data_IF_960512172307
#
_entry.id   IF_960512172307
#
_cell.length_a   1.000
_cell.length_b   1.000
_cell.length_c   1.000
_cell.angle_alpha   90.00
_cell.angle_beta   90.00
_cell.angle_gamma   90.00
#
_symmetry.space_group_name_H-M   'P 1'
#
loop_
_entity.id
_entity.type
_entity.pdbx_description
1 polymer ?
#
# COMPACT_ATOMS: atom_id res chain seq x y z
N UNK A 1 34.57 1.51 -43.28
CA UNK A 1 34.28 2.77 -42.37
C UNK A 1 33.13 3.53 -43.51
N UNK A 2 31.87 3.09 -43.31
CA UNK A 2 30.70 4.14 -44.16
C UNK A 2 30.96 5.48 -44.35
N UNK A 3 30.61 5.91 -45.33
CA UNK A 3 30.95 7.20 -45.69
C UNK A 3 29.58 8.63 -45.86
N UNK A 4 29.76 9.06 -45.60
CA UNK A 4 28.41 10.41 -45.69
C UNK A 4 27.79 10.32 -47.15
N UNK A 5 28.81 10.57 -48.06
CA UNK A 5 28.47 9.99 -49.69
C UNK A 5 28.17 8.92 -49.63
N UNK A 6 28.54 8.28 -49.59
CA UNK A 6 27.60 6.40 -49.74
C UNK A 6 26.07 6.63 -48.95
N UNK A 7 26.06 6.81 -47.60
CA UNK A 7 24.52 6.85 -47.23
C UNK A 7 24.02 7.96 -47.52
N UNK A 8 23.98 8.99 -48.55
CA UNK A 8 23.24 9.96 -49.24
C UNK A 8 22.96 9.61 -51.03
N UNK A 9 24.00 8.64 -51.40
CA UNK A 9 23.28 7.98 -52.72
C UNK A 9 22.42 6.78 -52.23
N UNK A 10 23.11 6.26 -51.37
CA UNK A 10 21.58 5.21 -50.97
C UNK A 10 20.44 5.76 -50.69
N UNK A 11 20.26 7.20 -50.21
CA UNK A 11 19.00 7.24 -50.04
C UNK A 11 18.32 8.07 -51.50
N UNK A 12 19.21 8.47 -52.34
CA UNK A 12 18.54 8.82 -53.46
C UNK A 12 18.14 6.92 -54.26
N UNK A 13 19.04 6.63 -54.03
CA UNK A 13 18.44 4.93 -54.76
C UNK A 13 17.24 4.49 -54.19
N UNK A 14 17.31 4.75 -52.75
CA UNK A 14 15.69 4.20 -52.05
C UNK A 14 14.99 5.32 -52.44
N UNK A 15 14.53 6.31 -52.87
CA UNK A 15 13.37 7.43 -53.12
C UNK A 15 13.44 7.02 -54.89
N UNK A 16 14.20 6.75 -55.64
CA UNK A 16 13.91 6.49 -57.20
C UNK A 16 13.34 4.89 -57.39
N UNK A 17 13.66 3.93 -56.48
CA UNK A 17 12.76 2.62 -55.81
C UNK A 17 11.38 2.74 -55.45
N UNK A 18 11.35 3.95 -54.86
CA UNK A 18 9.85 4.11 -54.13
C UNK A 18 9.25 5.15 -54.98
N UNK A 19 9.69 5.87 -55.84
CA UNK A 19 9.08 6.71 -56.45
C UNK A 19 8.93 8.06 -55.18
N UNK A 20 9.18 8.31 -54.24
CA UNK A 20 8.85 9.33 -53.62
C UNK A 20 10.20 9.18 -52.27
N UNK A 21 9.94 10.49 -51.59
CA UNK A 21 11.34 10.49 -50.10
C UNK A 21 10.66 9.69 -49.05
N UNK A 22 11.71 8.63 -48.90
CA UNK A 22 11.88 7.75 -48.10
C UNK A 22 11.59 8.02 -46.77
N UNK A 23 10.36 7.23 -46.13
CA UNK A 23 10.28 7.14 -44.54
C UNK A 23 11.34 6.31 -43.71
N UNK A 24 11.94 6.17 -42.84
CA UNK A 24 12.70 5.34 -42.39
C UNK A 24 12.39 3.83 -42.55
N UNK A 25 10.73 3.78 -42.35
CA UNK A 25 10.70 2.57 -42.39
C UNK A 25 10.71 2.13 -43.40
N UNK A 26 10.10 2.57 -44.80
CA UNK A 26 10.18 2.59 -45.91
C UNK A 26 11.83 2.09 -46.18
N UNK A 27 12.41 2.65 -45.64
CA UNK A 27 14.01 2.21 -46.06
C UNK A 27 14.64 1.40 -45.64
N UNK A 28 13.81 0.72 -44.67
CA UNK A 28 14.37 -0.06 -43.65
C UNK A 28 13.34 -1.50 -44.31
N UNK A 29 12.39 -1.31 -45.23
CA UNK A 29 11.83 -2.08 -45.50
C UNK A 29 12.14 -2.64 -46.81
N UNK A 30 13.29 -1.80 -47.34
CA UNK A 30 14.20 -2.14 -48.84
C UNK A 30 15.24 -3.29 -48.36
N UNK A 31 16.04 -3.38 -47.23
CA UNK A 31 16.51 -3.95 -46.82
C UNK A 31 17.93 -4.11 -47.58
N UNK A 32 18.33 -2.05 -47.54
CA UNK A 32 19.29 -1.43 -47.87
C UNK A 32 20.23 -1.73 -47.01
N UNK A 33 21.53 -1.64 -47.33
CA UNK A 33 22.60 -1.34 -46.54
C UNK A 33 23.61 -0.74 -47.22
N UNK A 34 23.89 0.75 -45.87
CA UNK A 34 23.68 0.73 -44.35
C UNK A 34 22.49 0.95 -43.64
N UNK A 35 22.43 -0.03 -42.74
CA UNK A 35 21.32 0.27 -41.67
C UNK A 35 20.49 1.83 -41.74
N UNK A 36 19.65 2.49 -41.63
CA UNK A 36 19.16 3.55 -41.05
C UNK A 36 20.02 4.29 -40.03
N UNK A 37 20.35 3.51 -38.90
CA UNK A 37 20.67 3.65 -37.66
C UNK A 37 22.12 4.19 -38.14
N UNK A 38 23.04 3.24 -39.15
CA UNK A 38 24.13 3.70 -39.55
C UNK A 38 24.34 5.22 -40.41
N UNK A 39 23.38 5.16 -41.11
CA UNK A 39 23.00 6.81 -41.93
C UNK A 39 22.38 7.92 -40.59
N UNK A 40 21.77 7.89 -39.94
CA UNK A 40 21.50 8.77 -38.26
C UNK A 40 22.51 8.93 -37.79
N UNK A 41 23.73 7.69 -37.61
CA UNK A 41 24.84 8.02 -36.67
C UNK A 41 25.89 9.09 -37.50
N UNK A 42 26.21 8.31 -39.06
CA UNK A 42 26.90 9.37 -40.14
C UNK A 42 26.30 10.57 -40.33
N UNK A 43 25.24 10.88 -40.54
CA UNK A 43 24.72 12.11 -40.85
C UNK A 43 23.70 13.22 -39.81
N UNK A 44 23.92 13.12 -38.81
CA UNK A 44 23.84 13.32 -37.60
C UNK A 44 22.02 13.44 -37.15
N UNK A 45 21.08 12.66 -38.20
CA UNK A 45 19.91 12.67 -38.57
C UNK A 45 19.06 12.16 -39.58
N UNK A 46 18.27 11.58 -39.46
CA UNK A 46 17.75 11.31 -40.56
C UNK A 46 17.23 11.89 -41.71
N UNK A 47 16.43 13.39 -41.19
CA UNK A 47 16.01 14.08 -41.83
C UNK A 47 16.98 15.03 -42.85
N UNK A 48 18.26 14.89 -41.45
CA UNK A 48 19.76 16.05 -42.04
C UNK A 48 19.80 14.86 -43.30
N UNK A 49 19.90 13.77 -43.40
CA UNK A 49 20.78 12.79 -44.69
C UNK A 49 19.91 13.15 -45.46
N UNK A 50 18.31 13.32 -45.45
CA UNK A 50 17.33 13.45 -46.52
C UNK A 50 17.99 15.01 -46.93
N UNK A 51 17.77 15.82 -46.56
CA UNK A 51 18.31 16.93 -46.50
C UNK A 51 19.34 17.42 -47.32
N UNK A 52 20.50 16.85 -46.94
CA UNK A 52 21.79 16.37 -47.95
C UNK A 52 21.58 15.76 -49.17
N UNK A 53 20.68 14.99 -49.17
CA UNK A 53 21.14 13.97 -50.10
C UNK A 53 19.99 14.91 -51.37
N UNK A 54 18.88 16.13 -50.83
CA UNK A 54 18.03 16.71 -51.86
C UNK A 54 17.08 16.19 -51.65
N UNK A 55 16.30 15.23 -50.66
CA UNK A 55 15.04 14.69 -50.62
C UNK A 55 14.35 15.47 -49.62
N UNK A 56 12.87 15.53 -49.85
CA UNK A 56 11.75 15.95 -49.00
C UNK A 56 11.83 15.48 -47.67
N UNK A 57 12.50 16.19 -46.63
CA UNK A 57 12.24 15.83 -45.00
C UNK A 57 10.92 16.09 -44.71
N UNK A 58 10.14 14.81 -43.80
CA UNK A 58 8.87 15.05 -43.07
C UNK A 58 9.38 15.06 -41.66
N UNK A 59 9.69 16.66 -41.07
CA UNK A 59 9.33 16.50 -39.92
C UNK A 59 8.43 16.37 -39.34
N UNK A 60 7.99 14.94 -37.90
CA UNK A 60 7.02 15.03 -37.50
C UNK A 60 6.69 16.23 -37.12
N UNK A 61 5.77 17.40 -37.77
CA UNK A 61 4.94 18.36 -37.10
C UNK A 61 4.02 18.05 -36.27
N UNK A 62 4.30 17.15 -35.64
CA UNK A 62 2.64 16.70 -34.71
C UNK A 62 3.19 16.32 -33.20
N UNK A 63 2.98 16.46 -32.30
CA UNK A 63 2.14 16.51 -30.46
C UNK A 63 2.53 14.89 -30.75
N UNK A 64 3.62 14.51 -29.79
CA UNK A 64 4.21 13.08 -29.90
C UNK A 64 3.24 12.46 -28.55
N UNK A 65 2.43 13.47 -28.13
CA UNK A 65 1.43 13.23 -26.89
C UNK A 65 0.14 12.39 -27.78
N UNK A 66 -0.17 11.18 -27.78
CA UNK A 66 -1.20 10.32 -28.10
C UNK A 66 -2.74 11.98 -27.17
N UNK A 67 -3.73 11.47 -27.80
CA UNK A 67 -5.17 11.74 -26.86
C UNK A 67 -5.53 11.23 -25.25
N UNK A 68 -6.05 12.03 -24.53
CA UNK A 68 -6.07 11.27 -23.12
C UNK A 68 -6.71 10.32 -23.07
N UNK A 69 -6.31 9.23 -22.06
CA UNK A 69 -7.42 7.97 -22.63
C UNK A 69 -8.86 8.31 -21.42
N UNK A 70 -9.11 7.40 -21.91
CA UNK A 70 -11.31 7.39 -21.44
C UNK A 70 -11.28 7.16 -19.83
N UNK A 71 -10.36 6.03 -19.45
CA UNK A 71 -10.40 5.78 -18.08
C UNK A 71 -8.95 6.83 -17.18
N UNK A 72 -8.47 7.86 -17.82
CA UNK A 72 -8.15 8.78 -17.01
C UNK A 72 -8.52 9.95 -16.61
N UNK A 73 -8.80 9.71 -15.07
CA UNK A 73 -9.09 11.19 -14.55
C UNK A 73 -8.06 11.86 -14.04
N UNK A 74 -8.15 13.15 -14.59
CA UNK A 74 -7.67 14.41 -14.66
C UNK A 74 -8.27 15.84 -13.14
N UNK A 75 -6.90 16.36 -12.53
CA UNK A 75 -7.63 17.03 -11.44
C UNK A 75 -8.09 18.34 -12.25
N UNK A 76 -9.24 19.27 -12.02
CA UNK A 76 -9.25 20.50 -12.73
C UNK A 76 -8.54 21.58 -12.82
N UNK A 77 -8.49 22.24 -14.22
CA UNK A 77 -6.78 23.15 -14.38
C UNK A 77 -6.08 21.88 -15.31
N UNK A 78 -6.09 20.85 -15.22
CA UNK A 78 -4.94 20.02 -16.26
C UNK A 78 -5.16 19.87 -16.96
N UNK A 79 -4.53 20.08 -18.18
CA UNK A 79 -4.50 19.62 -19.58
C UNK A 79 -3.57 18.47 -19.73
N UNK A 80 -3.69 17.45 -20.51
CA UNK A 80 -3.30 16.05 -20.54
C UNK A 80 -1.47 16.52 -21.40
N UNK A 81 -1.79 17.52 -22.48
CA UNK A 81 -0.53 17.79 -23.55
C UNK A 81 -0.37 18.27 -22.91
N UNK A 82 0.09 19.02 -21.68
CA UNK A 82 1.01 20.06 -20.95
C UNK A 82 1.56 18.82 -20.11
N UNK A 83 0.96 18.15 -19.37
CA UNK A 83 2.04 16.81 -18.65
C UNK A 83 3.27 16.79 -19.03
N UNK A 84 4.22 16.69 -18.17
CA UNK A 84 5.19 15.56 -18.74
C UNK A 84 4.97 14.13 -18.53
N UNK A 85 6.35 13.26 -19.58
CA UNK A 85 6.16 11.66 -19.47
C UNK A 85 5.97 11.49 -18.46
N UNK A 86 6.52 11.68 -17.27
CA UNK A 86 6.27 11.27 -16.03
C UNK A 86 4.63 11.19 -15.42
N UNK A 87 4.74 12.90 -15.60
CA UNK A 87 2.94 12.93 -14.94
C UNK A 87 2.09 12.15 -15.86
N UNK A 88 2.18 11.92 -17.24
CA UNK A 88 1.50 10.98 -17.78
C UNK A 88 1.08 9.85 -17.24
N UNK A 89 2.47 9.24 -17.14
CA UNK A 89 2.68 7.79 -16.50
C UNK A 89 1.79 7.86 -14.99
N UNK A 90 1.84 8.90 -14.47
CA UNK A 90 1.60 8.58 -13.04
C UNK A 90 0.18 8.66 -13.57
N UNK A 91 -0.63 9.03 -13.73
CA UNK A 91 -2.17 9.40 -13.99
C UNK A 91 -2.17 8.21 -14.54
N UNK A 92 -1.99 7.43 -15.57
CA UNK A 92 -2.66 6.20 -16.42
C UNK A 92 -2.03 5.40 -15.30
N UNK A 93 -1.18 4.79 -14.83
CA UNK A 93 -0.74 3.68 -13.62
C UNK A 93 -1.20 3.78 -11.88
N UNK A 94 -2.12 4.68 -11.96
CA UNK A 94 -3.07 5.22 -10.41
C UNK A 94 -3.19 3.49 -9.82
N UNK A 95 -4.14 3.30 -10.53
CA UNK A 95 -4.91 1.95 -10.25
C UNK A 95 -3.81 0.70 -9.92
N UNK A 96 -2.99 0.62 -10.91
CA UNK A 96 -1.81 -0.32 -11.45
C UNK A 96 -0.86 -0.21 -9.94
N UNK A 97 -0.61 1.32 -9.79
CA UNK A 97 0.39 1.54 -8.44
C UNK A 97 -0.59 1.22 -7.47
N UNK A 98 -1.95 1.38 -7.06
CA UNK A 98 -2.74 1.69 -6.00
C UNK A 98 -2.53 -0.28 -5.50
N UNK A 99 -2.77 -0.68 -6.28
CA UNK A 99 -3.01 -2.33 -7.08
C UNK A 99 -2.05 -3.09 -6.78
N UNK A 100 -0.71 -2.66 -7.04
CA UNK A 100 1.24 -3.00 -6.54
C UNK A 100 0.68 -2.90 -4.77
N UNK A 101 0.71 -1.46 -4.67
CA UNK A 101 0.75 -1.11 -3.05
C UNK A 101 0.17 -1.95 -1.94
N UNK A 102 -0.85 -2.08 -2.17
CA UNK A 102 -2.46 -2.97 -1.55
C UNK A 102 -1.37 -4.81 -1.65
N UNK A 103 -1.24 -5.01 -2.60
CA UNK A 103 -0.93 -6.66 -3.23
C UNK A 103 0.87 -6.53 -1.73
N UNK A 104 1.33 -5.37 -2.22
CA UNK A 104 3.14 -5.64 -1.14
C UNK A 104 2.23 -5.51 0.20
N UNK A 105 1.11 -4.49 0.76
CA UNK A 105 1.23 -4.47 2.32
C UNK A 105 0.55 -5.90 2.60
N UNK A 106 0.27 -6.43 1.79
CA UNK A 106 -1.11 -7.70 2.04
C UNK A 106 -0.05 -8.86 2.47
N UNK A 107 1.50 -9.09 1.00
CA UNK A 107 2.30 -9.92 1.43
C UNK A 107 2.67 -9.74 2.44
N UNK A 108 3.54 -8.20 3.25
CA UNK A 108 4.28 -7.71 4.58
C UNK A 108 3.49 -8.05 5.62
N UNK A 109 2.08 -7.70 5.47
CA UNK A 109 0.96 -8.30 7.06
C UNK A 109 0.95 -9.80 7.00
N UNK A 110 0.95 -10.89 5.94
CA UNK A 110 0.84 -12.37 5.77
C UNK A 110 2.35 -12.89 6.38
N UNK A 111 3.48 -11.89 6.38
CA UNK A 111 4.80 -12.29 6.71
C UNK A 111 4.76 -12.00 8.46
N UNK A 112 4.23 -11.09 8.43
CA UNK A 112 4.18 -10.99 10.01
C UNK A 112 3.38 -11.68 10.78
N UNK A 113 1.76 -12.08 10.13
CA UNK A 113 1.28 -13.37 10.73
C UNK A 113 2.21 -14.39 10.71
N UNK A 114 2.72 -14.55 10.18
CA UNK A 114 3.44 -15.81 9.77
C UNK A 114 4.56 -15.53 11.00
N UNK A 115 5.29 -14.90 11.10
CA UNK A 115 6.53 -14.35 12.32
C UNK A 115 5.76 -14.65 13.44
N UNK A 116 4.03 -14.25 13.89
CA UNK A 116 3.39 -14.57 15.07
C UNK A 116 3.39 -15.53 15.54
N UNK A 117 3.31 -16.66 14.17
CA UNK A 117 2.40 -17.94 14.62
C UNK A 117 3.57 -18.60 15.39
N UNK A 118 4.72 -18.27 14.32
CA UNK A 118 6.13 -19.30 15.03
C UNK A 118 6.27 -19.32 16.07
N UNK A 119 6.20 -18.21 16.38
CA UNK A 119 6.92 -17.69 18.36
C UNK A 119 5.35 -17.83 19.02
N UNK A 120 4.42 -17.27 19.21
CA UNK A 120 3.28 -17.68 20.05
C UNK A 120 3.50 -16.70 20.84
N UNK A 121 2.43 -16.82 22.08
CA UNK A 121 2.70 -15.41 23.13
C UNK A 121 3.99 -16.33 24.20
N UNK A 122 4.77 -15.18 24.25
CA UNK A 122 6.05 -15.72 25.11
C UNK A 122 5.67 -15.43 26.79
N UNK A 123 4.19 -15.45 27.07
CA UNK A 123 3.80 -15.76 28.84
C UNK A 123 2.14 -16.75 28.65
N UNK A 124 2.17 -17.11 27.85
CA UNK A 124 1.47 -18.19 27.68
C UNK A 124 1.03 -19.14 26.19
N UNK A 125 -0.06 -20.06 26.47
CA UNK A 125 -0.11 -20.91 25.46
C UNK A 125 -0.66 -20.69 24.17
N UNK A 126 -1.09 -19.41 24.14
CA UNK A 126 -1.87 -18.72 22.77
C UNK A 126 -0.84 -18.33 21.67
N UNK A 127 -1.13 -19.29 20.74
CA UNK A 127 -0.47 -19.22 19.65
C UNK A 127 -1.14 -18.70 18.34
N UNK A 128 -2.62 -18.35 18.71
CA UNK A 128 -3.42 -17.82 17.34
C UNK A 128 -3.33 -16.44 16.81
N UNK A 129 -2.48 -16.51 15.31
CA UNK A 129 -2.33 -14.73 14.91
C UNK A 129 -3.06 -13.88 15.14
N UNK A 130 -4.11 -14.51 15.26
CA UNK A 130 -5.59 -12.86 14.87
C UNK A 130 -5.42 -12.49 16.76
N UNK A 131 -4.60 -13.24 17.74
CA UNK A 131 -4.75 -12.82 18.95
C UNK A 131 -3.12 -12.30 19.29
N UNK A 132 -2.59 -12.38 18.56
CA UNK A 132 -1.05 -12.02 18.59
C UNK A 132 -0.99 -10.52 18.22
N UNK A 133 0.62 -9.92 18.90
CA UNK A 133 0.83 -8.76 18.64
C UNK A 133 3.09 -8.92 19.06
N UNK A 134 3.34 -8.29 18.45
CA UNK A 134 4.77 -7.55 18.91
C UNK A 134 4.50 -6.54 19.66
N UNK A 135 5.19 -6.52 20.88
CA UNK A 135 5.29 -5.51 22.11
C UNK A 135 6.83 -5.51 22.20
N UNK A 136 7.02 -4.30 22.02
CA UNK A 136 8.55 -3.71 22.42
C UNK A 136 8.91 -4.01 23.42
N UNK A 137 10.12 -4.69 24.01
CA UNK A 137 10.80 -4.95 25.07
C UNK A 137 11.23 -3.92 25.95
N UNK A 138 12.15 -2.61 25.35
CA UNK A 138 12.03 -1.31 25.97
C UNK A 138 11.54 -0.41 24.61
N UNK A 139 10.34 0.05 25.12
CA UNK A 139 9.87 1.42 24.35
C UNK A 139 10.52 2.58 24.33
N UNK A 140 11.61 2.50 24.73
CA UNK A 140 12.80 3.33 24.07
C UNK A 140 13.45 3.56 23.04
N UNK A 141 13.76 2.00 22.61
CA UNK A 141 14.60 1.66 21.50
C UNK A 141 13.74 1.53 20.24
N UNK A 142 12.21 1.40 20.52
CA UNK A 142 11.60 1.49 19.00
C UNK A 142 11.57 2.16 18.31
N UNK A 143 11.28 2.56 17.19
CA UNK A 143 11.65 3.08 15.62
C UNK A 143 9.66 2.80 15.58
N UNK A 144 8.90 2.23 15.47
CA UNK A 144 7.62 2.65 15.78
C UNK A 144 7.01 1.14 15.87
N UNK A 145 5.51 1.02 15.56
CA UNK A 145 4.72 0.19 16.02
C UNK A 145 4.73 -0.67 14.72
N UNK A 146 5.33 -2.06 14.76
CA UNK A 146 5.94 -3.17 13.47
C UNK A 146 4.16 -3.01 12.18
N UNK A 147 3.19 -3.11 12.78
CA UNK A 147 2.32 -2.93 11.78
C UNK A 147 2.22 -1.47 11.15
N UNK A 148 2.82 -0.34 11.79
CA UNK A 148 2.80 0.40 10.85
C UNK A 148 3.56 0.59 10.06
N UNK A 149 5.00 0.28 10.35
CA UNK A 149 6.02 0.14 9.33
C UNK A 149 5.51 -0.04 7.99
N UNK A 150 4.39 -1.15 7.69
CA UNK A 150 3.68 -1.49 7.09
C UNK A 150 2.90 -0.64 5.88
N UNK A 151 2.38 -0.06 6.59
CA UNK A 151 1.33 1.35 6.37
C UNK A 151 2.33 2.41 5.85
N UNK A 152 3.26 2.33 6.51
CA UNK A 152 4.39 3.61 6.24
C UNK A 152 5.47 3.16 4.91
N UNK A 153 5.47 1.67 4.75
CA UNK A 153 6.01 1.09 3.41
C UNK A 153 7.22 1.08 3.44
N UNK A 154 7.57 0.46 4.72
CA UNK A 154 9.09 0.31 4.87
C UNK A 154 9.49 -1.14 4.38
N UNK A 155 10.71 -1.59 4.15
CA UNK A 155 11.07 -2.75 3.39
C UNK A 155 11.11 -4.19 4.45
N UNK A 156 11.06 -5.24 4.34
CA UNK A 156 11.40 -6.51 5.13
C UNK A 156 12.47 -6.23 6.29
N UNK A 157 13.87 -5.73 5.52
CA UNK A 157 14.74 -5.82 6.57
C UNK A 157 14.68 -5.01 7.64
N UNK A 158 14.29 -3.51 7.23
CA UNK A 158 13.61 -2.63 8.63
C UNK A 158 12.22 -3.09 9.55
N UNK A 159 11.52 -4.37 8.84
CA UNK A 159 10.76 -4.60 9.57
C UNK A 159 11.53 -5.61 10.46
N UNK A 160 12.46 -6.70 9.81
CA UNK A 160 12.98 -7.81 10.89
C UNK A 160 13.60 -7.21 11.79
N UNK A 161 14.62 -5.85 11.57
CA UNK A 161 15.31 -5.40 12.33
C UNK A 161 14.56 -4.50 13.62
N UNK A 162 13.27 -3.97 13.56
CA UNK A 162 12.57 -3.89 14.32
C UNK A 162 11.85 -4.99 15.55
N UNK A 163 11.41 -5.71 14.73
CA UNK A 163 10.87 -6.92 15.01
C UNK A 163 11.90 -7.52 16.41
N UNK A 164 13.05 -7.90 15.87
CA UNK A 164 14.46 -8.47 16.93
C UNK A 164 14.08 -7.45 18.36
N UNK A 165 13.93 -6.14 18.42
CA UNK A 165 13.54 -5.60 19.78
C UNK A 165 12.28 -5.84 20.30
N UNK A 166 11.19 -6.72 20.05
CA UNK A 166 9.71 -7.41 20.27
C UNK A 166 9.83 -8.49 21.18
N UNK A 167 9.40 -8.54 22.04
CA UNK A 167 8.80 -10.07 22.20
C UNK A 167 7.18 -10.17 21.18
N UNK A 168 6.74 -11.78 21.14
CA UNK A 168 5.27 -11.67 20.74
C UNK A 168 4.47 -12.16 22.17
N UNK A 169 3.39 -11.51 22.47
CA UNK A 169 2.50 -11.76 23.04
C UNK A 169 0.96 -11.40 22.57
N UNK A 170 0.05 -12.07 23.73
CA UNK A 170 -1.06 -12.07 22.93
C UNK A 170 -1.72 -11.11 23.44
N UNK A 171 -3.29 -10.74 23.43
CA UNK A 171 -3.81 -9.12 23.70
C UNK A 171 -4.19 -8.96 24.83
N UNK A 172 -4.47 -10.17 25.37
CA UNK A 172 -4.55 -10.21 27.21
C UNK A 172 -3.28 -10.35 27.81
N UNK A 173 -1.88 -10.63 28.09
CA UNK A 173 -0.64 -10.94 28.24
C UNK A 173 -0.65 -9.03 27.47
N UNK A 174 -0.57 -8.85 26.57
CA UNK A 174 -0.17 -7.61 26.12
C UNK A 174 -0.73 -6.04 26.64
N UNK A 175 -2.46 -6.72 27.26
CA UNK A 175 -2.71 -5.12 27.95
C UNK A 175 -2.44 -5.33 29.11
N UNK A 176 -2.28 -6.48 29.79
CA UNK A 176 -1.84 -6.40 31.10
C UNK A 176 -0.48 -5.80 31.54
N UNK A 177 0.43 -5.75 30.99
CA UNK A 177 1.68 -4.74 31.09
C UNK A 177 1.49 -3.63 31.08
N UNK A 178 0.89 -3.01 29.87
CA UNK A 178 0.46 -1.51 29.95
C UNK A 178 -0.46 -0.92 30.88
N UNK A 179 -1.29 -2.14 31.43
CA UNK A 179 -2.68 -1.94 32.54
C UNK A 179 -1.66 -0.54 33.89
N UNK A 180 -2.68 0.27 33.91
CA UNK A 180 -2.70 1.06 35.18
C UNK A 180 -3.82 1.12 35.37
N UNK A 181 -4.21 0.52 36.86
CA UNK A 181 -5.23 0.91 37.88
C UNK A 181 -6.13 2.76 37.35
N UNK A 182 -7.33 2.55 36.78
CA UNK A 182 -7.85 3.89 36.86
C UNK A 182 -7.76 4.27 38.26
N UNK A 183 -7.73 5.86 38.40
CA UNK A 183 -7.93 6.39 39.45
C UNK A 183 -9.62 7.12 39.21
N UNK A 184 -10.32 7.56 38.31
CA UNK A 184 -11.57 7.66 38.23
C UNK A 184 -12.54 6.66 38.42
N UNK A 185 -13.12 7.29 39.63
CA UNK A 185 -14.40 6.58 40.11
C UNK A 185 -15.55 5.88 38.62
N UNK A 186 -15.80 6.49 37.44
CA UNK A 186 -16.48 5.81 37.02
C UNK A 186 -15.62 4.78 35.96
N UNK A 187 -14.46 4.77 35.81
CA UNK A 187 -13.80 3.76 35.25
C UNK A 187 -13.36 2.59 36.08
N UNK A 188 -13.36 2.64 37.67
CA UNK A 188 -13.05 2.06 38.73
C UNK A 188 -14.47 0.86 38.56
N UNK A 189 -15.42 1.68 38.22
CA UNK A 189 -16.73 1.35 38.14
C UNK A 189 -17.08 0.16 37.19
N UNK A 190 -16.62 1.28 35.69
CA UNK A 190 -17.04 -0.01 34.53
C UNK A 190 -15.42 -1.45 34.96
N UNK A 191 -14.60 -1.07 35.57
CA UNK A 191 -14.07 -2.35 35.68
C UNK A 191 -14.50 -3.44 36.62
N UNK A 192 -15.35 -2.65 37.52
CA UNK A 192 -15.91 -3.72 38.90
C UNK A 192 -16.87 -4.49 37.59
N UNK A 193 -17.52 -3.77 36.62
CA UNK A 193 -18.79 -4.58 35.73
C UNK A 193 -18.36 -5.78 35.13
N UNK A 194 -16.96 -5.53 34.48
CA UNK A 194 -16.39 -6.26 33.97
C UNK A 194 -15.67 -7.44 34.73
N UNK A 195 -15.40 -6.84 35.93
CA UNK A 195 -14.72 -8.12 36.71
C UNK A 195 -15.82 -8.91 37.07
N UNK A 196 -16.97 -8.59 37.06
CA UNK A 196 -18.44 -9.22 37.94
C UNK A 196 -18.80 -10.15 36.63
N UNK A 197 -18.52 -9.98 35.75
CA UNK A 197 -19.21 -10.55 34.47
C UNK A 197 -17.83 -11.78 33.97
N UNK A 198 -16.78 -11.04 33.69
CA UNK A 198 -15.54 -11.99 33.20
C UNK A 198 -16.23 -11.88 31.45
N UNK A 199 -15.23 -13.30 30.83
CA UNK A 199 -15.06 -13.11 29.73
C UNK A 199 -16.52 -14.17 29.38
N UNK A 200 -17.36 -14.05 28.67
CA UNK A 200 -18.45 -14.57 28.04
C UNK A 200 -17.94 -16.05 27.31
N UNK A 201 -16.38 -15.87 26.58
CA UNK A 201 -16.20 -16.99 26.21
C UNK A 201 -15.03 -17.90 27.01
N UNK A 202 -14.41 -17.54 27.75
CA UNK A 202 -13.62 -18.34 28.66
C UNK A 202 -13.54 -17.73 29.80
N UNK A 203 -12.60 -18.37 30.55
CA UNK A 203 -12.30 -18.38 32.17
C UNK A 203 -11.44 -16.64 32.68
N UNK A 204 -11.31 -15.64 31.92
CA UNK A 204 -10.84 -14.82 31.74
C UNK A 204 -11.92 -13.53 32.94
N UNK A 205 -11.46 -12.88 33.62
CA UNK A 205 -12.10 -12.03 34.61
C UNK A 205 -10.89 -11.17 35.07
N UNK A 206 -9.85 -10.68 34.47
CA UNK A 206 -8.68 -9.58 34.54
C UNK A 206 -9.71 -7.88 33.76
N UNK A 207 -10.00 -7.23 34.71
CA UNK A 207 -10.51 -6.40 33.66
C UNK A 207 -9.54 -5.63 32.85
N UNK A 208 -8.19 -5.47 33.02
CA UNK A 208 -7.51 -5.04 32.19
C UNK A 208 -7.34 -5.67 30.70
N UNK A 209 -8.13 -7.21 30.76
CA UNK A 209 -7.73 -8.15 29.52
C UNK A 209 -9.68 -7.92 28.72
N UNK A 210 -10.37 -7.06 29.42
CA UNK A 210 -11.65 -7.31 29.05
C UNK A 210 -12.24 -6.13 28.72
N UNK A 211 -13.15 -6.39 27.23
CA UNK A 211 -13.73 -5.66 26.64
C UNK A 211 -15.52 -5.44 26.84
N UNK A 212 -16.09 -4.75 26.95
CA UNK A 212 -17.83 -5.00 26.22
C UNK A 212 -17.72 -4.59 25.06
N UNK A 213 -18.20 -5.59 24.16
CA UNK A 213 -18.87 -5.86 22.97
C UNK A 213 -19.89 -6.30 22.56
N UNK A 214 -20.59 -4.86 21.34
CA UNK A 214 -22.16 -4.89 21.27
C UNK A 214 -22.24 -6.03 20.44
N UNK A 215 -23.55 -6.71 20.63
CA UNK A 215 -24.32 -7.60 19.78
C UNK A 215 -24.41 -7.66 18.94
N UNK A 216 -25.31 -6.23 18.62
CA UNK A 216 -25.89 -5.50 17.80
C UNK A 216 -25.48 -4.01 17.33
N UNK A 217 -25.87 -3.12 15.99
CA UNK A 217 -25.51 -2.21 16.03
C UNK A 217 -26.23 -1.45 16.72
N UNK A 218 -26.71 -1.67 17.69
CA UNK A 218 -27.95 -0.74 18.60
C UNK A 218 -27.23 0.21 19.54
N UNK A 219 -26.42 1.11 19.22
CA UNK A 219 -25.51 1.65 20.34
C UNK A 219 -25.77 3.50 20.13
N UNK A 220 -25.39 4.17 21.40
CA UNK A 220 -25.14 5.54 21.34
C UNK A 220 -24.04 5.61 20.81
N UNK A 221 -22.78 4.93 21.81
CA UNK A 221 -21.72 5.11 21.22
C UNK A 221 -20.86 3.70 22.36
N UNK A 222 -19.70 4.05 21.68
CA UNK A 222 -18.76 2.49 22.86
C UNK A 222 -18.94 3.15 24.14
N UNK A 223 -19.04 2.12 25.06
CA UNK A 223 -18.90 2.30 26.61
C UNK A 223 -16.97 3.31 27.10
N UNK A 224 -16.54 2.42 26.36
CA UNK A 224 -14.85 3.04 26.38
C UNK A 224 -15.23 5.05 26.12
N UNK A 225 -16.43 4.98 25.13
CA UNK A 225 -16.17 6.53 24.00
C UNK A 225 -17.12 6.94 25.42
N UNK A 226 -18.08 5.87 26.00
CA UNK A 226 -19.42 7.18 26.90
C UNK A 226 -18.38 7.63 28.58
N UNK A 227 -17.53 6.41 28.83
CA UNK A 227 -16.91 6.56 30.12
C UNK A 227 -15.73 8.23 29.78
N UNK A 228 -14.90 7.77 28.68
CA UNK A 228 -13.52 9.08 28.09
C UNK A 228 -14.57 10.45 28.12
N UNK A 229 -15.77 10.44 27.79
CA UNK A 229 -16.44 11.59 27.64
C UNK A 229 -17.09 11.79 28.88
N UNK A 230 -16.87 11.26 29.74
CA UNK A 230 -17.27 11.18 31.33
C UNK A 230 -19.17 11.88 31.24
N UNK A 231 -19.21 10.47 30.67
CA UNK A 231 -21.18 10.93 30.94
C UNK A 231 -21.68 10.24 32.05
N UNK A 232 -22.56 10.15 32.58
CA UNK A 232 -23.58 9.96 33.83
C UNK A 232 -23.23 8.30 34.18
N UNK A 233 -22.77 7.64 35.12
CA UNK A 233 -23.02 6.57 35.09
C UNK A 233 -23.80 5.49 34.54
N UNK A 234 -25.47 6.18 34.81
CA UNK A 234 -26.84 6.03 34.39
C UNK A 234 -26.67 5.66 33.07
N UNK A 235 -25.97 6.89 32.23
CA UNK A 235 -25.99 6.80 30.33
C UNK A 235 -24.69 5.36 30.51
N UNK A 236 -23.76 5.53 30.50
CA UNK A 236 -23.31 4.11 30.58
C UNK A 236 -23.47 3.09 31.03
N UNK A 237 -24.16 2.64 31.93
CA UNK A 237 -25.14 1.70 32.78
C UNK A 237 -26.03 0.74 31.92
N UNK A 238 -26.42 1.74 30.72
CA UNK A 238 -28.08 1.50 29.74
C UNK A 238 -26.88 0.93 28.38
N UNK A 239 -25.51 1.64 28.69
CA UNK A 239 -25.07 1.41 27.20
C UNK A 239 -24.19 -0.35 27.38
N UNK A 240 -24.01 -0.21 28.71
CA UNK A 240 -23.18 -1.36 29.00
C UNK A 240 -24.69 -3.14 29.20
N UNK A 241 -25.50 -2.80 28.92
CA UNK A 241 -26.82 -3.67 29.20
C UNK A 241 -26.82 -4.24 27.78
N UNK A 242 -26.35 -3.70 26.87
CA UNK A 242 -26.48 -4.23 25.30
C UNK A 242 -25.23 -4.68 25.23
N UNK A 243 -24.25 -4.67 26.00
CA UNK A 243 -22.93 -5.45 25.49
C UNK A 243 -22.82 -6.69 26.61
N UNK A 244 -21.95 -7.89 25.87
CA UNK A 244 -21.22 -8.87 26.79
C UNK A 244 -20.17 -8.56 26.48
N UNK A 245 -19.43 -8.87 27.52
CA UNK A 245 -18.19 -8.63 27.83
C UNK A 245 -17.36 -10.11 27.49
N UNK A 246 -15.91 -9.91 26.29
CA UNK A 246 -15.46 -10.18 26.26
C UNK A 246 -13.93 -10.11 26.68
N UNK A 247 -12.68 -10.71 26.55
CA UNK A 247 -11.42 -10.43 26.48
C UNK A 247 -11.04 -10.55 25.59
N UNK A 248 -9.99 -9.77 25.40
CA UNK A 248 -9.42 -8.87 24.37
C UNK A 248 -8.80 -10.74 22.78
N UNK A 249 -8.28 -11.56 23.77
CA UNK A 249 -8.54 -12.78 23.03
C UNK A 249 -9.34 -13.02 22.61
N UNK A 250 -10.79 -13.42 22.72
CA UNK A 250 -12.02 -13.20 22.31
C UNK A 250 -12.62 -12.86 21.30
N UNK A 251 -12.42 -11.86 21.85
CA UNK A 251 -12.82 -10.43 21.15
C UNK A 251 -12.49 -10.51 19.74
N UNK A 252 -10.91 -10.22 19.21
CA UNK A 252 -10.34 -10.31 18.59
C UNK A 252 -10.56 -11.48 17.26
N UNK A 253 -11.12 -12.67 17.86
CA UNK A 253 -11.57 -13.85 16.85
C UNK A 253 -12.98 -13.68 16.61
N UNK A 254 -13.50 -12.93 17.62
CA UNK A 254 -14.85 -12.92 17.00
C UNK A 254 -15.07 -11.78 15.39
N UNK A 255 -14.24 -10.89 15.69
CA UNK A 255 -14.39 -9.83 14.45
C UNK A 255 -13.48 -10.32 13.38
N UNK A 256 -12.61 -12.03 13.59
CA UNK A 256 -11.45 -12.27 12.80
C UNK A 256 -12.53 -13.52 11.78
N UNK A 257 -13.66 -13.89 12.78
CA UNK A 257 -14.70 -15.53 11.91
C UNK A 257 -15.30 -13.86 11.40
N UNK A 258 -16.50 -12.94 11.55
CA UNK A 258 -17.02 -12.32 11.29
C UNK A 258 -16.55 -11.93 9.73
N UNK A 259 -15.28 -11.64 9.52
CA UNK A 259 -14.54 -10.86 8.39
C UNK A 259 -14.14 -12.09 7.36
N UNK A 260 -14.58 -13.38 7.34
CA UNK A 260 -14.35 -14.59 6.62
C UNK A 260 -15.48 -14.90 6.14
N UNK A 261 -17.05 -14.47 6.33
CA UNK A 261 -18.26 -14.89 5.82
C UNK A 261 -18.62 -13.95 4.79
#
# INVERSE_FOLDING_TARGET
MTTQAECLDLLRRAAEQLGESPTKAQYEALGLRPASATIIRTCGGWNDAKERAGLESSYSRGTRVGPKPADVDLPSGTSWDELSADQRWHYRNVDWNAERTLRRRSRLRSWLTERKRERGCSRCDVDTPACLDFHHIDAMTKEMAVGRMVTFGYGKDALRDEIEKCEVLCANCHREIHYTPPKRELRKWTDDQKRAVGCNRCGETDPACLDFHHTSDEKEATVAQLVSNNRSKERVRSEIERCCVLCSNCHRMEHYDQTMC
#
